data_IF_909661587366
#
_entry.id   IF_909661587366
#
_cell.length_a   1.000
_cell.length_b   1.000
_cell.length_c   1.000
_cell.angle_alpha   90.00
_cell.angle_beta   90.00
_cell.angle_gamma   90.00
#
_symmetry.space_group_name_H-M   'P 1'
#
loop_
_entity.id
_entity.type
_entity.pdbx_description
1 polymer ?
#
# COMPACT_ATOMS: atom_id res chain seq x y z
N UNK A 1 -15.93 -9.02 -1.73
CA UNK A 1 -14.54 -8.10 -2.31
C UNK A 1 -14.51 -8.87 -3.36
N UNK A 2 -13.47 -8.06 -4.36
CA UNK A 2 -12.67 -8.36 -5.30
C UNK A 2 -11.42 -7.50 -5.30
N UNK A 3 -10.54 -8.65 -5.20
CA UNK A 3 -8.82 -8.13 -5.33
C UNK A 3 -7.96 -8.99 -5.97
N UNK A 4 -7.62 -8.10 -7.02
CA UNK A 4 -6.12 -8.69 -7.53
C UNK A 4 -4.83 -9.34 -6.91
N UNK A 5 -4.97 -9.61 -5.85
CA UNK A 5 -3.87 -9.88 -4.65
C UNK A 5 -4.10 -11.42 -4.37
N UNK A 6 -3.47 -11.77 -3.42
CA UNK A 6 -3.32 -13.19 -2.38
C UNK A 6 -3.57 -12.48 -1.11
N UNK A 7 -4.68 -13.23 -0.67
CA UNK A 7 -5.37 -12.32 0.75
C UNK A 7 -4.30 -12.49 1.96
N UNK A 8 -3.34 -13.58 1.97
CA UNK A 8 -2.54 -13.48 2.78
C UNK A 8 -1.37 -12.61 2.92
N UNK A 9 -1.23 -12.05 2.00
CA UNK A 9 -0.03 -11.09 1.59
C UNK A 9 -0.43 -9.80 1.81
N UNK A 10 -1.93 -9.47 1.22
CA UNK A 10 -2.88 -7.79 1.49
C UNK A 10 -3.10 -7.28 2.93
N UNK A 11 -2.62 -6.99 3.38
CA UNK A 11 -2.86 -6.29 4.56
C UNK A 11 -4.02 -5.10 4.49
N UNK A 12 -4.30 -4.68 3.76
CA UNK A 12 -5.70 -3.75 3.48
C UNK A 12 -6.75 -4.38 2.93
N UNK A 13 -6.74 -5.18 2.20
CA UNK A 13 -7.82 -6.16 1.86
C UNK A 13 -8.10 -6.83 3.13
N UNK A 14 -7.24 -7.53 3.53
CA UNK A 14 -7.34 -8.58 4.70
C UNK A 14 -8.30 -7.55 5.89
N UNK A 15 -7.35 -6.27 6.34
CA UNK A 15 -7.83 -5.71 7.65
C UNK A 15 -9.15 -5.30 6.98
N UNK A 16 -10.08 -4.70 6.05
CA UNK A 16 -11.14 -4.36 5.59
C UNK A 16 -12.66 -5.41 5.59
N UNK A 17 -11.80 -6.23 5.08
CA UNK A 17 -12.39 -7.87 5.19
C UNK A 17 -12.78 -8.23 6.36
N UNK A 18 -11.93 -8.49 7.44
CA UNK A 18 -11.92 -8.61 8.45
C UNK A 18 -13.11 -7.99 9.73
N UNK A 19 -12.45 -6.30 9.40
CA UNK A 19 -13.58 -5.57 9.85
C UNK A 19 -14.85 -5.54 9.86
N UNK A 20 -15.31 -6.06 8.37
CA UNK A 20 -16.56 -6.12 8.37
C UNK A 20 -17.43 -7.37 8.28
N UNK A 21 -16.42 -8.53 8.39
CA UNK A 21 -16.83 -9.64 8.48
C UNK A 21 -16.91 -10.34 10.14
N UNK A 22 -16.52 -9.26 11.37
CA UNK A 22 -16.63 -9.19 11.98
C UNK A 22 -17.99 -8.18 13.13
N UNK A 23 -18.87 -7.81 12.11
CA UNK A 23 -20.03 -7.71 12.33
C UNK A 23 -21.44 -8.52 12.14
N UNK A 24 -22.44 -8.58 13.11
CA UNK A 24 -23.01 -10.35 12.90
C UNK A 24 -23.95 -10.10 11.08
N UNK A 25 -24.58 -8.87 11.34
CA UNK A 25 -25.01 -8.81 10.19
C UNK A 25 -24.49 -8.75 8.49
N UNK A 26 -22.76 -9.32 8.65
CA UNK A 26 -22.27 -9.16 7.38
C UNK A 26 -22.15 -10.92 7.01
N UNK A 27 -22.05 -11.05 6.08
CA UNK A 27 -20.97 -12.51 5.38
C UNK A 27 -20.03 -11.69 4.41
N UNK A 28 -18.59 -11.79 4.51
CA UNK A 28 -18.08 -11.31 3.54
C UNK A 28 -17.37 -12.31 2.59
N UNK A 29 -17.50 -12.24 1.27
CA UNK A 29 -16.68 -13.24 0.54
C UNK A 29 -15.69 -12.30 -0.25
N UNK A 30 -14.08 -12.89 -0.17
CA UNK A 30 -13.45 -12.09 -0.84
C UNK A 30 -12.84 -13.02 -1.99
N UNK A 31 -12.62 -12.59 -3.60
CA UNK A 31 -12.29 -13.38 -4.56
C UNK A 31 -11.08 -12.51 -4.97
N UNK A 32 -9.63 -13.69 -4.87
CA UNK A 32 -8.63 -13.09 -4.82
C UNK A 32 -7.99 -14.22 -5.68
N UNK A 33 -6.36 -13.69 -6.33
CA UNK A 33 -5.69 -14.94 -7.12
C UNK A 33 -5.62 -15.94 -6.18
N UNK A 34 -5.09 -17.21 -6.63
CA UNK A 34 -4.86 -18.41 -5.82
C UNK A 34 -3.37 -18.13 -5.62
N UNK A 35 -3.38 -18.79 -4.28
CA UNK A 35 -1.64 -18.76 -3.98
C UNK A 35 -1.42 -20.26 -3.57
N UNK A 36 -2.22 -21.22 -3.33
CA UNK A 36 -1.79 -22.80 -3.33
C UNK A 36 -1.78 -23.10 -5.15
N UNK A 37 -1.19 -24.59 -5.01
CA UNK A 37 -0.89 -25.32 -6.41
C UNK A 37 -2.65 -25.70 -7.11
N UNK A 38 -3.77 -25.40 -6.41
CA UNK A 38 -5.38 -25.41 -6.49
C UNK A 38 -5.58 -24.39 -5.92
N UNK A 39 -6.75 -23.39 -7.07
CA UNK A 39 -7.61 -22.90 -6.34
C UNK A 39 -8.64 -23.21 -5.35
N UNK A 40 -8.34 -22.71 -3.54
CA UNK A 40 -9.15 -23.54 -2.97
C UNK A 40 -9.98 -22.10 -2.64
N UNK A 41 -11.46 -22.68 -1.70
CA UNK A 41 -12.01 -22.09 -0.68
C UNK A 41 -11.98 -22.01 0.85
N UNK A 42 -11.45 -21.21 1.31
CA UNK A 42 -11.28 -21.43 3.16
C UNK A 42 -12.29 -20.49 3.79
N UNK A 43 -12.19 -20.88 4.91
CA UNK A 43 -12.19 -19.61 6.00
C UNK A 43 -11.29 -19.07 6.68
N UNK A 44 -11.16 -17.82 6.93
CA UNK A 44 -10.09 -16.83 7.60
C UNK A 44 -10.41 -16.08 8.33
N UNK A 45 -10.29 -16.20 9.62
CA UNK A 45 -11.39 -14.12 10.60
C UNK A 45 -12.48 -14.28 10.18
N UNK A 46 -13.61 -15.28 10.05
CA UNK A 46 -14.84 -14.97 9.64
C UNK A 46 -14.77 -14.44 8.10
N UNK A 47 -14.44 -14.53 7.55
CA UNK A 47 -14.19 -14.17 5.96
C UNK A 47 -13.87 -15.30 5.06
N UNK A 48 -14.57 -15.65 4.25
CA UNK A 48 -14.84 -16.96 2.48
C UNK A 48 -13.60 -16.48 1.81
N UNK A 49 -12.88 -16.66 1.79
CA UNK A 49 -11.46 -16.21 0.55
C UNK A 49 -11.95 -17.15 -0.32
N UNK A 50 -12.36 -16.75 -1.80
CA UNK A 50 -11.99 -17.81 -2.37
C UNK A 50 -11.36 -17.45 -3.44
N UNK A 51 -10.02 -18.79 -4.13
CA UNK A 51 -9.18 -18.33 -4.74
C UNK A 51 -9.47 -18.86 -5.92
N UNK A 52 -9.58 -17.24 -7.03
CA UNK A 52 -9.80 -17.84 -8.88
C UNK A 52 -8.70 -18.52 -8.72
N UNK A 53 -9.20 -19.20 -10.01
CA UNK A 53 -8.15 -19.82 -11.03
C UNK A 53 -6.79 -19.40 -11.62
N UNK A 54 -6.49 -18.47 -11.17
CA UNK A 54 -5.11 -17.30 -11.89
C UNK A 54 -4.45 -16.80 -11.16
N UNK A 55 -3.25 -17.66 -11.16
CA UNK A 55 -1.90 -17.02 -10.87
C UNK A 55 -0.95 -15.81 -10.72
N UNK A 56 -0.64 -15.13 -9.98
CA UNK A 56 0.17 -14.30 -9.80
C UNK A 56 0.77 -14.01 -11.27
N UNK A 57 1.32 -13.23 -12.10
CA UNK A 57 2.18 -12.97 -13.07
C UNK A 57 2.82 -12.00 -12.11
N UNK A 58 4.34 -12.48 -12.44
CA UNK A 58 5.74 -11.84 -11.47
C UNK A 58 6.85 -11.67 -13.04
N UNK A 59 6.20 -11.61 -14.00
CA UNK A 59 7.30 -11.05 -15.25
C UNK A 59 7.17 -9.95 -15.89
N UNK A 60 7.97 -9.78 -16.47
CA UNK A 60 8.09 -8.01 -17.42
C UNK A 60 7.60 -8.04 -18.40
N UNK A 61 6.56 -8.96 -19.10
CA UNK A 61 6.05 -8.82 -20.38
C UNK A 61 4.17 -8.24 -19.75
N UNK A 62 4.13 -6.48 -20.28
CA UNK A 62 2.76 -5.91 -19.98
C UNK A 62 1.78 -6.68 -20.77
N UNK A 63 1.84 -7.41 -21.86
CA UNK A 63 0.88 -8.69 -22.23
C UNK A 63 0.07 -9.00 -21.70
N UNK A 64 1.01 -10.12 -21.04
CA UNK A 64 0.76 -11.16 -20.19
C UNK A 64 0.15 -10.84 -18.77
N UNK A 65 0.19 -9.56 -18.33
CA UNK A 65 0.01 -8.99 -17.02
C UNK A 65 -1.60 -8.21 -17.36
N UNK A 66 -1.76 -7.73 -18.46
CA UNK A 66 -3.24 -7.76 -19.19
C UNK A 66 -3.97 -9.07 -19.30
N UNK A 67 -3.53 -10.05 -20.27
CA UNK A 67 -4.25 -11.13 -20.02
C UNK A 67 -5.04 -11.61 -18.47
N UNK A 68 -3.99 -11.81 -17.87
CA UNK A 68 -3.65 -12.09 -16.29
C UNK A 68 -5.32 -11.53 -16.00
N UNK A 69 -5.02 -10.58 -16.14
CA UNK A 69 -6.35 -9.14 -15.53
C UNK A 69 -7.39 -9.24 -15.78
N UNK A 70 -7.59 -9.86 -17.34
CA UNK A 70 -8.80 -10.15 -18.26
C UNK A 70 -9.24 -11.49 -17.56
N UNK A 71 -8.51 -12.31 -17.60
CA UNK A 71 -8.62 -13.63 -17.13
C UNK A 71 -9.46 -13.86 -15.52
N UNK A 72 -8.81 -13.18 -14.51
CA UNK A 72 -9.19 -12.66 -13.08
C UNK A 72 -10.55 -12.34 -13.47
N UNK A 73 -11.10 -11.56 -13.80
CA UNK A 73 -11.98 -10.37 -14.25
C UNK A 73 -12.97 -11.27 -14.69
N UNK A 74 -12.76 -12.11 -15.77
CA UNK A 74 -13.59 -13.03 -16.32
C UNK A 74 -13.84 -13.68 -14.93
N UNK A 75 -13.53 -15.11 -14.10
CA UNK A 75 -13.80 -15.40 -13.30
C UNK A 75 -14.39 -14.48 -11.96
N UNK A 76 -14.45 -13.48 -11.49
CA UNK A 76 -14.62 -12.77 -10.88
C UNK A 76 -16.49 -11.94 -11.78
N UNK A 77 -16.25 -11.69 -12.64
CA UNK A 77 -17.67 -11.47 -12.97
C UNK A 77 -18.36 -12.66 -12.99
N UNK A 78 -18.13 -13.76 -13.20
CA UNK A 78 -18.74 -15.14 -13.29
C UNK A 78 -19.50 -15.41 -11.71
N UNK A 79 -18.37 -15.42 -10.73
CA UNK A 79 -18.50 -15.77 -8.99
C UNK A 79 -19.64 -14.28 -8.85
N UNK A 80 -19.76 -13.28 -9.14
CA UNK A 80 -20.00 -12.14 -8.75
C UNK A 80 -21.87 -12.15 -9.08
N UNK A 81 -22.19 -12.72 -10.50
CA UNK A 81 -23.21 -12.50 -11.20
C UNK A 81 -23.95 -14.04 -10.90
N UNK A 82 -23.18 -14.90 -9.84
CA UNK A 82 -23.57 -16.10 -9.80
C UNK A 82 -24.10 -15.73 -8.22
N UNK A 83 -23.29 -15.45 -7.54
CA UNK A 83 -23.80 -14.65 -6.24
C UNK A 83 -25.27 -13.78 -5.82
N UNK A 84 -25.00 -13.26 -7.30
CA UNK A 84 -26.27 -12.41 -7.38
C UNK A 84 -27.55 -12.95 -7.70
N UNK A 85 -27.43 -13.69 -8.63
CA UNK A 85 -28.63 -14.72 -9.23
C UNK A 85 -29.02 -15.59 -7.62
N UNK A 86 -28.05 -15.85 -7.19
CA UNK A 86 -28.72 -16.89 -6.15
C UNK A 86 -28.82 -16.46 -4.80
N UNK A 87 -29.18 -14.29 -4.77
CA UNK A 87 -29.79 -13.62 -3.88
C UNK A 87 -28.84 -13.73 -2.91
N UNK A 88 -27.86 -13.63 -2.62
CA UNK A 88 -26.68 -13.94 -1.75
C UNK A 88 -25.88 -12.72 -1.91
N UNK A 89 -26.24 -11.50 -2.91
CA UNK A 89 -24.77 -10.46 -3.03
C UNK A 89 -25.54 -8.86 -2.59
N UNK A 90 -25.51 -8.53 -1.77
CA UNK A 90 -25.99 -7.31 -1.64
C UNK A 90 -25.05 -6.05 -1.88
N UNK A 91 -24.09 -6.38 -1.88
CA UNK A 91 -22.73 -4.92 -1.94
C UNK A 91 -21.56 -5.92 -2.48
N UNK A 92 -20.69 -5.03 -3.79
CA UNK A 92 -19.69 -5.38 -3.94
C UNK A 92 -18.81 -4.43 -3.48
N UNK A 93 -17.46 -4.49 -2.91
CA UNK A 93 -16.37 -3.76 -2.68
C UNK A 93 -15.06 -4.09 -3.69
N UNK A 94 -14.99 -3.45 -4.43
CA UNK A 94 -13.76 -3.84 -5.93
C UNK A 94 -12.25 -3.07 -5.51
N UNK A 95 -11.54 -3.69 -5.26
CA UNK A 95 -9.48 -3.03 -4.99
C UNK A 95 -8.95 -2.75 -6.59
N UNK A 96 -8.71 -1.56 -6.49
CA UNK A 96 -7.66 -1.49 -7.84
C UNK A 96 -6.44 -2.10 -7.53
N UNK A 97 -5.83 -2.47 -7.99
CA UNK A 97 -5.30 -2.33 -9.65
C UNK A 97 -5.55 -3.54 -10.43
N UNK A 98 -6.09 -3.51 -11.31
CA UNK A 98 -6.71 -1.99 -12.21
C UNK A 98 -8.06 -1.89 -11.83
N UNK A 99 -8.39 -0.73 -12.05
CA UNK A 99 -9.67 -0.12 -11.53
C UNK A 99 -10.86 -0.74 -12.77
N UNK A 100 -10.43 -1.22 -13.84
CA UNK A 100 -11.76 -1.73 -14.77
C UNK A 100 -12.12 -3.12 -14.34
N UNK A 101 -11.39 -3.50 -12.55
CA UNK A 101 -12.33 -4.95 -12.02
C UNK A 101 -13.84 -4.67 -11.77
N UNK A 102 -14.28 -3.60 -11.68
CA UNK A 102 -15.18 -2.55 -11.36
C UNK A 102 -16.47 -3.55 -12.31
N UNK A 103 -15.94 -3.40 -13.18
CA UNK A 103 -16.84 -4.91 -14.48
C UNK A 103 -17.04 -6.03 -13.92
N UNK A 104 -16.71 -6.40 -12.72
CA UNK A 104 -17.07 -7.78 -12.42
C UNK A 104 -18.73 -7.78 -11.85
N UNK A 105 -18.84 -6.38 -11.39
CA UNK A 105 -19.66 -6.19 -10.89
C UNK A 105 -21.37 -5.74 -12.09
N UNK A 106 -20.54 -5.73 -13.17
CA UNK A 106 -21.86 -4.82 -14.01
C UNK A 106 -23.15 -5.05 -13.60
N UNK A 107 -22.72 -6.55 -14.01
CA UNK A 107 -24.24 -6.97 -13.72
C UNK A 107 -25.11 -6.36 -12.78
N UNK A 108 -25.21 -7.07 -11.35
CA UNK A 108 -25.60 -6.72 -10.11
C UNK A 108 -25.56 -4.89 -10.41
N UNK A 109 -24.52 -4.52 -10.65
CA UNK A 109 -24.86 -3.32 -10.83
C UNK A 109 -25.94 -2.59 -11.23
N UNK A 110 -26.28 -2.81 -12.36
CA UNK A 110 -27.25 -2.82 -13.18
C UNK A 110 -28.61 -2.96 -12.61
N UNK A 111 -28.59 -3.79 -11.69
CA UNK A 111 -29.98 -4.32 -11.00
C UNK A 111 -29.63 -3.60 -9.59
N UNK A 112 -28.86 -2.40 -9.35
CA UNK A 112 -29.29 -1.88 -8.41
C UNK A 112 -28.17 -2.18 -7.07
N UNK A 113 -27.56 -2.91 -6.75
CA UNK A 113 -26.07 -3.58 -6.23
C UNK A 113 -25.46 -2.44 -6.25
N UNK A 114 -25.11 -1.57 -4.86
CA UNK A 114 -24.47 -0.91 -4.66
C UNK A 114 -22.74 -1.49 -4.84
N UNK A 115 -21.61 -0.27 -5.73
CA UNK A 115 -20.20 -0.77 -6.08
C UNK A 115 -19.43 0.18 -5.29
N UNK A 116 -18.57 -0.01 -4.35
CA UNK A 116 -17.11 0.10 -3.76
C UNK A 116 -16.15 0.20 -4.57
N UNK A 117 -15.46 1.40 -5.17
CA UNK A 117 -14.23 0.96 -5.56
C UNK A 117 -13.25 1.68 -4.82
N UNK A 118 -12.26 1.14 -4.39
CA UNK A 118 -10.83 1.14 -3.19
C UNK A 118 -9.58 1.55 -4.04
N UNK A 119 -9.36 2.85 -4.31
CA UNK A 119 -8.16 3.02 -5.42
C UNK A 119 -7.30 3.09 -4.18
N UNK A 120 -6.29 2.16 -3.86
CA UNK A 120 -5.15 1.72 -3.64
C UNK A 120 -3.95 3.05 -3.92
N UNK A 121 -3.78 3.12 -5.41
CA UNK A 121 -3.17 3.44 -6.40
C UNK A 121 -3.60 4.39 -7.56
N UNK A 122 -3.24 5.45 -7.73
CA UNK A 122 -3.93 5.81 -9.08
C UNK A 122 -2.71 5.33 -10.15
N UNK A 123 -4.09 4.73 -11.21
CA UNK A 123 -3.64 3.92 -12.22
C UNK A 123 -2.66 4.35 -13.18
N UNK A 124 -3.02 5.80 -13.26
CA UNK A 124 -2.47 6.81 -14.64
C UNK A 124 -0.79 6.92 -14.10
N UNK A 125 -0.75 7.43 -13.10
CA UNK A 125 0.54 7.65 -11.83
C UNK A 125 1.55 6.37 -12.61
N UNK A 126 0.75 5.41 -11.51
CA UNK A 126 1.45 4.06 -11.20
C UNK A 126 1.88 2.94 -12.89
N UNK A 127 1.21 3.89 -13.71
CA UNK A 127 1.61 2.78 -14.94
C UNK A 127 2.74 4.30 -15.97
N UNK A 128 2.56 4.89 -15.64
CA UNK A 128 3.73 6.27 -16.09
C UNK A 128 5.06 6.19 -15.34
N UNK A 129 5.15 5.79 -14.28
CA UNK A 129 6.22 5.44 -13.71
C UNK A 129 7.06 4.07 -13.79
N UNK A 130 6.07 3.25 -14.12
CA UNK A 130 6.50 1.63 -14.37
C UNK A 130 6.74 1.72 -15.66
N UNK A 131 6.85 2.07 -16.89
CA UNK A 131 6.72 1.54 -18.11
C UNK A 131 7.60 3.44 -18.57
N UNK A 132 8.73 3.03 -19.32
CA UNK A 132 9.68 4.20 -20.35
C UNK A 132 9.42 4.20 -21.11
N UNK A 133 8.75 5.11 -21.72
CA UNK A 133 8.04 5.32 -23.15
C UNK A 133 6.58 5.19 -23.24
N UNK A 134 5.77 5.76 -22.01
CA UNK A 134 4.26 6.10 -22.68
C UNK A 134 4.25 7.35 -22.74
N UNK A 135 4.56 8.23 -23.26
CA UNK A 135 4.47 9.62 -23.90
C UNK A 135 3.43 9.49 -24.71
N UNK A 136 3.23 8.59 -25.26
CA UNK A 136 1.67 8.22 -25.65
C UNK A 136 0.44 9.09 -25.41
N UNK A 137 0.57 10.01 -25.72
CA UNK A 137 -0.80 11.09 -25.52
C UNK A 137 -2.13 10.28 -25.36
N UNK A 138 -2.46 9.45 -26.12
CA UNK A 138 -3.56 8.81 -26.42
C UNK A 138 -3.80 7.62 -25.92
N UNK A 139 -2.80 6.54 -25.24
CA UNK A 139 -2.61 6.02 -24.24
C UNK A 139 -3.28 6.35 -22.90
N UNK A 140 -2.34 7.37 -22.33
CA UNK A 140 -2.49 8.64 -21.33
C UNK A 140 -4.35 8.60 -21.26
N UNK A 141 -4.62 9.43 -22.39
CA UNK A 141 -6.09 9.83 -22.46
C UNK A 141 -7.27 8.36 -22.12
N UNK A 142 -6.68 7.07 -22.90
CA UNK A 142 -7.30 6.01 -22.92
C UNK A 142 -7.62 5.35 -21.01
N UNK A 143 -6.59 5.77 -20.39
CA UNK A 143 -6.38 5.29 -18.77
C UNK A 143 -7.16 6.54 -18.55
N UNK A 144 -7.53 7.68 -18.95
CA UNK A 144 -8.01 9.02 -17.86
C UNK A 144 -10.15 8.77 -18.25
N UNK A 145 -10.07 7.62 -19.86
CA UNK A 145 -11.38 7.78 -19.55
C UNK A 145 -11.89 6.36 -19.21
N UNK A 146 -10.93 4.92 -19.31
CA UNK A 146 -10.90 4.09 -18.31
C UNK A 146 -11.92 4.30 -16.54
N UNK A 147 -10.26 5.27 -16.11
CA UNK A 147 -10.69 5.54 -14.80
C UNK A 147 -12.15 6.85 -14.48
N UNK A 148 -12.46 7.73 -15.63
CA UNK A 148 -14.05 7.88 -15.16
C UNK A 148 -14.83 7.24 -15.78
N UNK A 149 -14.77 6.25 -16.41
CA UNK A 149 -16.00 5.28 -16.47
C UNK A 149 -15.85 4.25 -15.45
N UNK A 150 -15.04 4.02 -14.73
CA UNK A 150 -14.83 3.04 -13.57
C UNK A 150 -15.52 3.73 -12.46
N UNK A 151 -14.94 5.04 -12.35
CA UNK A 151 -15.42 6.06 -10.99
C UNK A 151 -16.90 6.13 -11.28
N UNK A 152 -17.60 6.28 -12.62
CA UNK A 152 -19.18 6.69 -12.70
C UNK A 152 -19.51 5.37 -12.23
N UNK A 153 -19.66 4.32 -12.62
CA UNK A 153 -19.81 2.90 -12.29
C UNK A 153 -20.16 2.33 -10.29
N UNK A 154 -18.78 3.08 -10.11
CA UNK A 154 -18.98 2.98 -8.33
C UNK A 154 -19.84 3.61 -8.34
N UNK A 155 -20.68 2.93 -7.26
CA UNK A 155 -21.39 3.89 -5.98
C UNK A 155 -20.63 4.92 -5.22
N UNK A 156 -19.52 4.14 -4.57
CA UNK A 156 -18.56 5.08 -3.98
C UNK A 156 -17.02 4.79 -4.12
N UNK A 157 -16.43 5.84 -3.50
CA UNK A 157 -15.36 5.67 -4.19
C UNK A 157 -14.17 5.80 -2.91
N UNK A 158 -13.52 4.98 -2.05
CA UNK A 158 -11.93 5.16 -1.48
C UNK A 158 -10.61 5.62 -2.13
N UNK A 159 -10.49 6.42 -1.04
CA UNK A 159 -9.20 6.90 -1.80
C UNK A 159 -7.98 6.49 -0.49
N UNK A 160 -6.56 6.41 -0.63
CA UNK A 160 -5.96 6.19 0.08
C UNK A 160 -5.13 7.18 1.48
N UNK A 161 -5.52 8.32 0.25
CA UNK A 161 -5.34 9.85 1.05
C UNK A 161 -5.57 11.15 0.57
N UNK A 162 -5.36 11.82 1.27
CA UNK A 162 -6.25 13.32 0.77
C UNK A 162 -5.71 14.07 -0.77
N UNK A 163 -4.50 13.41 -0.94
CA UNK A 163 -3.71 13.85 -2.37
C UNK A 163 -4.13 13.17 -3.76
N UNK A 164 -4.61 11.57 -3.23
CA UNK A 164 -5.17 11.04 -4.41
C UNK A 164 -6.83 11.64 -4.50
N UNK A 165 -7.43 11.83 -3.16
CA UNK A 165 -9.03 12.40 -2.93
C UNK A 165 -8.84 14.03 -3.97
N UNK A 166 -8.11 14.67 -3.92
CA UNK A 166 -8.04 15.77 -4.41
C UNK A 166 -7.89 15.56 -6.12
N UNK A 167 -6.92 14.64 -6.44
CA UNK A 167 -6.71 14.77 -7.75
C UNK A 167 -7.52 14.28 -8.36
N UNK A 168 -8.54 13.24 -7.81
CA UNK A 168 -10.00 12.79 -8.37
C UNK A 168 -10.71 13.75 -8.46
N UNK A 169 -10.56 14.71 -7.70
CA UNK A 169 -11.93 15.83 -7.87
C UNK A 169 -11.79 16.68 -8.69
N UNK A 170 -10.22 17.07 -9.07
CA UNK A 170 -9.49 17.80 -10.21
C UNK A 170 -9.77 17.43 -11.24
N UNK A 171 -9.90 16.32 -11.60
CA UNK A 171 -10.34 15.15 -12.61
C UNK A 171 -12.12 14.99 -12.76
N UNK A 172 -12.67 15.50 -12.19
CA UNK A 172 -14.56 15.61 -12.18
C UNK A 172 -14.91 14.52 -11.58
N UNK A 173 -14.32 13.95 -10.73
CA UNK A 173 -14.95 12.69 -9.74
C UNK A 173 -16.14 13.30 -8.76
N UNK A 174 -17.34 13.34 -8.87
CA UNK A 174 -18.50 13.94 -7.74
C UNK A 174 -17.77 13.64 -6.22
N UNK A 175 -17.26 14.62 -5.56
CA UNK A 175 -16.89 14.52 -4.22
C UNK A 175 -17.65 13.85 -3.08
N UNK A 176 -19.48 14.07 -3.43
CA UNK A 176 -20.13 13.30 -2.75
C UNK A 176 -20.08 11.24 -3.02
N UNK A 177 -19.19 11.36 -3.91
CA UNK A 177 -18.72 9.35 -4.07
C UNK A 177 -16.87 9.73 -3.05
N UNK A 178 -16.47 10.14 -3.34
CA UNK A 178 -15.43 10.41 -2.70
C UNK A 178 -15.33 10.15 -1.34
N UNK A 179 -14.62 9.26 -0.46
CA UNK A 179 -13.85 8.65 0.91
C UNK A 179 -12.36 8.86 1.11
N UNK A 180 -11.69 9.54 2.07
CA UNK A 180 -10.45 9.03 2.34
C UNK A 180 -10.52 8.05 3.43
N UNK A 181 -9.92 6.73 3.29
CA UNK A 181 -9.24 5.74 4.14
C UNK A 181 -8.31 5.97 4.11
N UNK A 182 -7.30 5.92 4.70
CA UNK A 182 -5.78 5.48 4.59
C UNK A 182 -5.61 4.53 4.99
N UNK A 183 -4.49 4.48 4.06
CA UNK A 183 -3.67 2.81 4.22
C UNK A 183 -2.58 2.88 5.71
N UNK A 184 -3.21 2.84 6.75
CA UNK A 184 -2.44 2.50 7.89
C UNK A 184 -1.90 1.36 8.25
N UNK A 185 -1.09 1.36 9.40
CA UNK A 185 -0.30 0.10 9.92
C UNK A 185 -1.69 -0.21 10.87
N UNK A 186 -1.75 -1.80 10.94
CA UNK A 186 -2.40 -2.40 11.89
C UNK A 186 -1.78 -2.25 13.41
N UNK A 187 -2.86 -1.76 14.62
CA UNK A 187 -2.69 -1.06 15.86
C UNK A 187 -2.63 -2.24 16.09
N UNK A 188 -2.94 -3.81 16.30
CA UNK A 188 -2.60 -4.50 16.68
C UNK A 188 -0.92 -4.93 16.72
N UNK A 189 -0.67 -5.01 15.99
CA UNK A 189 0.66 -5.43 15.19
C UNK A 189 1.90 -4.24 14.98
N UNK A 190 1.64 -2.97 14.75
CA UNK A 190 2.51 -2.19 14.83
C UNK A 190 2.18 -1.15 16.23
N UNK A 191 2.36 -1.22 17.22
CA UNK A 191 2.21 -0.59 18.31
C UNK A 191 3.85 -0.53 18.80
N UNK A 192 3.91 0.62 19.65
CA UNK A 192 4.90 1.73 20.83
C UNK A 192 4.87 0.32 22.07
N UNK A 193 4.59 -0.60 22.46
CA UNK A 193 4.87 -1.21 23.39
C UNK A 193 5.81 -0.90 24.38
N UNK A 194 5.84 -0.46 25.35
CA UNK A 194 7.08 0.42 26.26
C UNK A 194 8.43 -0.06 26.11
N UNK A 195 8.23 -0.84 25.31
CA UNK A 195 9.67 -1.25 25.80
C UNK A 195 11.08 -0.65 25.95
N UNK A 196 11.70 -0.37 26.95
CA UNK A 196 13.20 0.11 26.46
C UNK A 196 13.88 0.19 25.18
N UNK A 197 14.11 1.01 24.08
CA UNK A 197 15.37 0.75 23.53
C UNK A 197 16.28 0.06 24.05
N UNK A 198 16.93 -1.12 23.89
CA UNK A 198 18.41 -1.54 24.43
C UNK A 198 19.24 0.18 23.85
N UNK A 199 20.28 0.90 24.57
CA UNK A 199 21.29 1.88 24.31
C UNK A 199 21.77 1.40 22.72
N UNK A 200 22.57 2.01 22.05
CA UNK A 200 22.80 2.65 20.96
C UNK A 200 24.49 1.99 21.67
N UNK A 201 24.85 1.98 22.53
CA UNK A 201 26.18 2.20 22.83
C UNK A 201 27.16 1.11 22.91
N UNK A 202 26.81 -0.17 22.37
CA UNK A 202 27.43 -1.19 22.40
C UNK A 202 27.45 -2.17 20.86
N UNK A 203 26.36 -1.51 20.33
CA UNK A 203 26.41 -2.44 18.35
C UNK A 203 25.83 -1.75 17.09
N UNK A 204 26.72 -0.38 17.31
CA UNK A 204 26.68 0.23 15.83
C UNK A 204 25.42 0.87 15.86
N UNK A 205 25.13 1.78 14.57
CA UNK A 205 24.41 2.69 14.47
C UNK A 205 23.82 1.48 13.19
N UNK A 206 22.10 1.01 13.93
CA UNK A 206 21.19 0.32 12.36
C UNK A 206 20.31 0.81 11.60
N UNK A 207 21.06 0.98 10.42
CA UNK A 207 19.78 1.22 9.49
C UNK A 207 18.85 -0.05 8.85
N UNK A 208 17.45 0.50 8.38
CA UNK A 208 16.72 -0.37 7.67
C UNK A 208 16.10 0.37 6.44
N UNK A 209 16.08 -0.84 5.54
CA UNK A 209 14.63 -0.41 4.74
C UNK A 209 14.34 -1.61 4.66
N UNK A 210 13.14 -1.90 4.72
CA UNK A 210 11.88 -2.94 4.01
C UNK A 210 11.05 -2.91 3.56
N UNK A 211 10.67 -4.07 2.33
CA UNK A 211 10.00 -4.14 1.54
C UNK A 211 10.32 -4.69 -0.23
N UNK A 212 9.50 -3.76 -1.00
CA UNK A 212 9.85 -4.10 -2.45
C UNK A 212 11.02 -3.39 -2.96
N UNK A 213 12.14 -4.00 -3.33
CA UNK A 213 13.24 -3.65 -3.96
C UNK A 213 13.57 -3.62 -5.41
N UNK A 214 13.18 -2.14 -5.87
CA UNK A 214 12.89 -1.59 -7.24
C UNK A 214 13.50 -0.38 -7.44
N UNK A 215 13.83 -0.01 -8.37
CA UNK A 215 14.59 1.53 -8.68
C UNK A 215 14.11 2.91 -8.65
N UNK A 216 12.67 2.28 -8.65
CA UNK A 216 11.58 3.54 -8.03
C UNK A 216 11.74 4.15 -6.64
N UNK A 217 11.91 3.02 -5.79
CA UNK A 217 12.01 3.04 -4.40
C UNK A 217 13.45 3.65 -3.87
N UNK A 218 14.60 3.89 -4.91
CA UNK A 218 15.77 4.79 -4.55
C UNK A 218 16.47 3.65 -3.77
N UNK A 219 16.62 2.54 -3.27
CA UNK A 219 17.27 1.76 -2.77
C UNK A 219 19.01 1.68 -2.77
N UNK A 220 19.22 2.00 -4.17
CA UNK A 220 20.30 2.51 -4.52
C UNK A 220 21.31 4.14 -4.00
N UNK A 221 19.94 5.08 -4.24
CA UNK A 221 20.79 6.12 -2.92
C UNK A 221 20.98 5.81 -1.95
N UNK A 222 20.07 4.87 -0.75
CA UNK A 222 20.50 4.65 0.16
C UNK A 222 21.74 3.99 0.13
N UNK A 223 21.86 3.20 -0.57
CA UNK A 223 22.87 2.38 -0.64
C UNK A 223 24.54 3.46 -1.03
N UNK A 224 24.39 4.55 -1.59
CA UNK A 224 25.45 5.38 -1.96
C UNK A 224 25.65 6.55 -0.71
N UNK A 225 24.28 6.37 -0.42
CA UNK A 225 24.67 7.65 1.13
C UNK A 225 25.16 7.11 2.25
N UNK A 226 25.20 5.61 2.34
CA UNK A 226 25.79 4.93 3.39
C UNK A 226 27.41 4.98 2.85
N UNK A 227 27.80 4.82 1.79
CA UNK A 227 29.14 5.08 1.33
C UNK A 227 29.31 5.85 1.43
N UNK A 228 28.98 6.96 1.40
CA UNK A 228 30.07 8.34 2.06
C UNK A 228 29.83 8.93 3.31
N UNK A 229 28.82 8.36 4.15
CA UNK A 229 28.64 8.50 5.38
C UNK A 229 29.72 7.32 6.54
N UNK A 230 30.06 6.18 5.68
CA UNK A 230 30.61 5.17 6.50
C UNK A 230 31.94 5.22 7.54
N UNK A 231 32.40 6.22 7.31
CA UNK A 231 33.79 6.91 7.69
C UNK A 231 33.26 7.74 8.93
N UNK A 232 31.76 8.24 9.04
CA UNK A 232 31.71 9.05 9.80
C UNK A 232 31.26 8.56 11.44
N UNK A 233 30.44 7.44 10.45
CA UNK A 233 29.60 6.89 11.83
C UNK A 233 30.25 5.24 11.94
N UNK A 234 30.77 5.44 13.20
CA UNK A 234 31.27 4.21 13.91
C UNK A 234 30.77 2.70 13.50
N UNK A 235 30.51 1.74 13.39
CA UNK A 235 29.73 0.47 13.48
C UNK A 235 28.39 0.73 12.92
N UNK A 236 28.89 1.40 11.28
CA UNK A 236 27.29 2.18 10.56
C UNK A 236 26.66 0.45 10.11
N UNK A 237 25.67 0.08 10.26
CA UNK A 237 25.02 -1.12 9.52
C UNK A 237 23.50 -0.44 8.61
N UNK A 238 23.58 -1.03 7.57
CA UNK A 238 22.24 -0.93 6.96
C UNK A 238 21.81 -2.16 6.32
N UNK A 239 20.19 -2.65 7.01
CA UNK A 239 20.00 -3.47 6.37
C UNK A 239 18.33 -3.85 5.83
N UNK A 240 18.58 -4.64 4.53
CA UNK A 240 17.78 -4.41 3.56
C UNK A 240 16.79 -6.20 3.32
N UNK A 241 15.61 -5.61 3.77
CA UNK A 241 14.64 -6.99 3.91
C UNK A 241 13.42 -6.82 2.91
N UNK A 242 13.14 -7.82 2.06
CA UNK A 242 12.61 -7.46 0.69
C UNK A 242 13.02 -8.62 0.01
N UNK A 243 12.12 -8.41 -1.26
CA UNK A 243 11.95 -8.53 -2.39
C UNK A 243 12.16 -7.61 -3.25
N UNK A 244 12.26 -7.89 -5.05
CA UNK A 244 12.10 -6.99 -6.55
C UNK A 244 13.05 -7.63 -7.11
N UNK A 245 12.77 -7.01 -8.32
CA UNK A 245 13.41 -6.56 -9.69
C UNK A 245 14.87 -6.49 -9.82
N UNK A 246 15.18 -5.39 -8.99
CA UNK A 246 16.18 -4.65 -8.92
C UNK A 246 17.18 -5.31 -7.80
N UNK A 247 16.57 -6.15 -7.11
CA UNK A 247 17.39 -7.03 -5.76
C UNK A 247 18.97 -7.19 -6.31
N UNK A 248 19.44 -7.79 -7.03
CA UNK A 248 20.71 -8.46 -7.52
C UNK A 248 21.57 -7.26 -8.24
N UNK A 249 21.22 -6.06 -8.94
CA UNK A 249 21.61 -5.25 -9.52
C UNK A 249 22.19 -4.26 -8.09
N UNK A 250 21.12 -3.81 -7.27
CA UNK A 250 21.95 -3.40 -5.68
C UNK A 250 22.66 -4.23 -4.54
N UNK A 251 22.60 -5.08 -5.11
CA UNK A 251 23.66 -6.13 -4.13
C UNK A 251 24.86 -6.08 -5.44
N UNK A 252 25.22 -5.64 -6.58
CA UNK A 252 25.89 -6.06 -7.12
C UNK A 252 26.71 -4.50 -7.06
N UNK A 253 25.52 -2.83 -6.96
CA UNK A 253 25.96 -2.02 -6.31
C UNK A 253 27.00 -1.92 -5.51
N UNK A 254 26.30 -2.82 -4.35
CA UNK A 254 27.05 -2.80 -2.70
C UNK A 254 28.49 -3.41 -2.87
N UNK A 255 28.62 -4.36 -3.40
CA UNK A 255 29.72 -5.07 -3.86
C UNK A 255 30.93 -4.19 -4.34
N UNK A 256 30.63 -3.37 -5.64
CA UNK A 256 31.26 -2.52 -6.41
C UNK A 256 31.82 -1.18 -5.40
N UNK A 257 30.85 -0.98 -4.50
CA UNK A 257 31.42 0.19 -3.68
C UNK A 257 32.07 -0.37 -2.17
N UNK A 258 32.28 -1.82 -2.20
CA UNK A 258 32.76 -2.75 -0.95
C UNK A 258 32.12 -2.54 0.33
N UNK A 259 31.31 -2.63 -0.16
CA UNK A 259 30.03 -2.16 1.20
C UNK A 259 29.64 -3.61 2.20
N UNK A 260 30.36 -4.81 1.57
CA UNK A 260 29.79 -5.96 2.40
C UNK A 260 29.90 -6.49 3.52
N UNK A 261 30.66 -5.65 4.37
CA UNK A 261 30.58 -5.62 5.58
C UNK A 261 29.56 -5.01 5.98
N UNK A 262 28.77 -4.10 5.42
CA UNK A 262 27.94 -2.10 6.36
C UNK A 262 26.90 -2.75 5.61
N UNK A 263 26.23 -3.28 4.18
CA UNK A 263 24.85 -3.58 3.58
C UNK A 263 24.56 -4.53 3.66
N UNK A 264 23.47 -5.30 3.94
CA UNK A 264 23.07 -6.78 4.57
C UNK A 264 21.90 -6.76 4.04
N UNK A 265 21.77 -7.39 2.76
CA UNK A 265 20.50 -8.22 2.01
C UNK A 265 19.68 -9.24 2.59
N UNK A 266 18.34 -9.77 3.04
CA UNK A 266 17.94 -10.67 3.42
C UNK A 266 18.30 -11.15 1.85
N UNK A 267 18.43 -12.89 2.32
CA UNK A 267 18.48 -14.13 1.46
C UNK A 267 16.87 -14.17 0.97
N UNK A 268 15.78 -14.29 1.92
CA UNK A 268 14.34 -14.88 2.15
C UNK A 268 13.41 -13.84 2.06
N UNK A 269 12.42 -13.56 1.85
CA UNK A 269 11.59 -13.28 2.33
C UNK A 269 11.03 -13.56 3.53
N UNK A 270 10.76 -12.19 4.48
CA UNK A 270 10.85 -11.95 5.84
C UNK A 270 9.05 -11.82 6.34
N UNK A 271 8.77 -13.00 6.93
CA UNK A 271 7.28 -12.97 7.80
C UNK A 271 6.83 -11.54 8.26
N UNK A 272 5.43 -10.87 8.13
CA UNK A 272 5.85 -9.69 9.03
C UNK A 272 5.96 -9.39 10.37
N UNK A 273 5.41 -10.32 11.20
CA UNK A 273 5.89 -10.73 12.85
C UNK A 273 7.40 -10.65 12.95
N UNK A 274 8.24 -11.03 11.92
CA UNK A 274 9.58 -11.47 12.25
C UNK A 274 10.26 -9.65 11.95
N UNK A 275 9.74 -9.50 10.97
CA UNK A 275 10.04 -7.79 10.09
C UNK A 275 9.80 -7.02 11.69
N UNK A 276 8.77 -7.00 11.96
CA UNK A 276 8.45 -6.43 13.05
C UNK A 276 9.56 -5.85 14.27
N UNK A 277 9.58 -7.16 14.71
CA UNK A 277 10.86 -7.36 15.73
C UNK A 277 11.95 -6.94 15.62
N UNK A 278 12.27 -7.11 13.93
CA UNK A 278 13.55 -6.96 13.25
C UNK A 278 13.33 -5.32 13.80
N UNK A 279 12.69 -4.53 12.81
CA UNK A 279 12.79 -2.79 12.74
C UNK A 279 12.67 -2.35 14.26
N UNK A 280 11.75 -2.90 15.41
CA UNK A 280 11.70 -2.22 16.71
C UNK A 280 13.55 -2.40 17.22
N UNK A 281 14.33 -3.52 16.45
CA UNK A 281 15.62 -3.27 16.96
C UNK A 281 17.05 -2.78 16.43
N UNK A 282 16.05 -1.71 15.22
CA UNK A 282 17.15 -0.74 14.55
C UNK A 282 16.66 0.56 15.21
N UNK A 283 17.89 1.30 14.75
CA UNK A 283 17.69 3.07 15.28
C UNK A 283 17.25 4.15 13.82
N UNK A 284 16.95 4.32 12.71
CA UNK A 284 16.37 4.51 11.86
C UNK A 284 15.86 4.05 11.17
N UNK A 285 14.71 4.23 10.26
CA UNK A 285 14.42 3.63 9.09
C UNK A 285 14.58 4.61 7.90
N UNK A 286 14.87 3.94 6.64
CA UNK A 286 15.13 4.48 5.55
C UNK A 286 14.41 4.53 4.35
N UNK A 287 13.91 5.64 3.98
CA UNK A 287 12.64 5.08 2.78
C UNK A 287 12.76 6.07 1.83
N UNK A 288 13.42 5.66 0.86
CA UNK A 288 14.64 6.94 0.10
C UNK A 288 13.62 6.82 -1.45
N UNK A 289 12.22 7.17 -1.16
CA UNK A 289 11.80 7.42 -2.06
C UNK A 289 11.98 7.73 -3.11
N UNK A 290 12.16 8.18 -4.79
CA UNK A 290 12.13 9.07 -5.95
C UNK A 290 10.93 9.54 -5.93
N UNK A 291 11.30 10.76 -6.42
CA UNK A 291 10.16 11.98 -6.83
C UNK A 291 9.97 11.17 -8.33
N UNK A 292 8.55 11.22 -8.46
CA UNK A 292 8.06 10.49 -9.55
C UNK A 292 6.57 10.46 -9.38
N UNK A 293 5.63 10.78 -10.51
CA UNK A 293 4.49 11.02 -10.86
C UNK A 293 3.68 9.93 -9.88
N UNK A 294 4.05 9.03 -9.61
CA UNK A 294 3.26 7.89 -8.82
C UNK A 294 3.80 7.98 -7.08
N UNK A 295 4.73 8.18 -6.81
CA UNK A 295 5.63 8.90 -5.06
C UNK A 295 5.01 10.04 -4.74
N UNK A 296 4.71 10.83 -5.77
CA UNK A 296 4.00 12.08 -5.65
C UNK A 296 2.22 12.07 -5.21
N UNK A 297 1.78 10.45 -5.47
CA UNK A 297 0.77 10.28 -5.12
C UNK A 297 0.45 9.48 -4.47
N UNK A 298 1.29 8.64 -3.01
CA UNK A 298 1.42 7.66 -2.72
C UNK A 298 2.39 8.35 -1.05
N UNK A 299 1.59 8.33 -0.29
CA UNK A 299 1.87 8.25 1.49
C UNK A 299 3.01 6.61 1.71
N UNK A 300 3.98 6.25 2.12
CA UNK A 300 4.87 5.68 2.10
C UNK A 300 4.09 4.72 3.61
N UNK A 301 3.93 3.52 3.13
CA UNK A 301 3.16 3.08 4.15
C UNK A 301 4.21 2.37 5.59
N UNK A 302 5.57 2.14 4.75
CA UNK A 302 7.01 2.03 5.48
C UNK A 302 7.11 2.67 6.61
N UNK A 303 7.18 4.02 6.06
CA UNK A 303 7.09 5.63 7.06
C UNK A 303 6.36 5.51 8.24
N UNK A 304 5.13 4.84 7.78
CA UNK A 304 3.88 5.09 8.91
C UNK A 304 4.25 3.78 10.04
N UNK A 305 4.68 2.48 9.34
CA UNK A 305 4.89 1.62 10.02
C UNK A 305 6.40 1.55 10.99
N UNK A 306 7.29 2.29 10.44
CA UNK A 306 8.22 2.74 11.29
C UNK A 306 8.01 3.89 12.45
N UNK A 307 7.09 4.88 12.89
CA UNK A 307 6.74 5.71 13.35
C UNK A 307 5.66 4.95 14.30
N UNK A 308 4.72 4.38 13.65
CA UNK A 308 4.50 3.77 14.66
C UNK A 308 4.65 2.22 15.40
N UNK A 309 6.15 2.17 15.39
CA UNK A 309 7.07 0.89 16.34
C UNK A 309 7.66 1.68 17.13
N UNK A 310 7.52 3.37 16.59
CA UNK A 310 8.67 4.24 17.23
C UNK A 310 10.00 4.37 17.17
N UNK A 311 10.31 3.97 16.04
CA UNK A 311 11.61 4.38 15.06
C UNK A 311 11.82 5.46 14.23
N UNK A 312 12.84 6.31 14.68
CA UNK A 312 12.56 7.56 13.35
C UNK A 312 12.51 7.29 12.18
N UNK A 313 12.44 8.22 11.01
CA UNK A 313 12.32 7.94 9.86
C UNK A 313 13.30 8.90 8.93
N UNK A 314 14.00 8.39 8.13
CA UNK A 314 14.23 9.39 7.02
C UNK A 314 13.92 9.22 5.91
N UNK A 315 12.97 10.98 5.51
CA UNK A 315 12.05 10.60 4.19
C UNK A 315 12.56 11.47 3.46
N UNK A 316 12.10 11.42 1.72
CA UNK A 316 12.50 12.49 0.70
C UNK A 316 11.16 13.62 1.17
N UNK A 317 11.64 14.80 0.67
CA UNK A 317 10.55 15.85 0.53
C UNK A 317 9.47 15.23 -0.60
N UNK A 318 8.44 15.23 -0.66
CA UNK A 318 7.80 14.32 -1.19
C UNK A 318 5.98 15.41 -0.68
N UNK A 319 5.25 15.39 -1.83
CA UNK A 319 4.37 16.32 -1.46
C UNK A 319 3.16 15.70 -0.70
N UNK A 320 3.19 14.04 -0.52
CA UNK A 320 1.70 13.22 0.33
C UNK A 320 3.06 12.83 1.68
N UNK A 321 3.81 13.16 1.87
CA UNK A 321 4.86 13.34 2.97
C UNK A 321 4.17 14.45 3.69
N UNK A 322 4.90 15.73 2.81
CA UNK A 322 5.00 17.27 3.33
C UNK A 322 3.50 17.85 3.60
N UNK A 323 2.83 16.91 3.61
CA UNK A 323 1.19 17.44 3.42
C UNK A 323 0.69 16.62 4.94
N UNK A 324 1.23 15.42 5.52
CA UNK A 324 0.87 15.51 6.71
C UNK A 324 1.93 15.56 7.55
N UNK A 325 3.80 15.59 7.47
CA UNK A 325 4.07 15.79 8.57
C UNK A 325 5.44 16.84 8.18
N UNK A 326 5.76 17.19 9.22
CA UNK A 326 6.59 18.58 9.18
C UNK A 326 8.51 17.42 9.88
N UNK A 327 9.04 18.68 9.53
CA UNK A 327 10.48 18.65 9.70
C UNK A 327 10.45 18.21 11.83
N UNK A 328 9.11 18.47 12.67
CA UNK A 328 9.09 17.94 13.74
C UNK A 328 8.98 16.45 13.83
N UNK A 329 8.20 15.46 12.90
CA UNK A 329 7.98 14.48 13.12
C UNK A 329 9.11 13.34 12.30
N UNK A 330 9.64 14.28 10.98
CA UNK A 330 10.30 13.25 10.16
C UNK A 330 11.42 13.36 9.82
N UNK A 331 12.73 13.09 9.51
CA UNK A 331 14.11 13.42 9.24
C UNK A 331 13.30 13.68 7.25
N UNK A 332 13.96 14.87 6.92
CA UNK A 332 13.69 15.00 5.08
C UNK A 332 14.88 15.36 4.77
N UNK A 333 14.54 14.70 3.96
CA UNK A 333 16.26 14.82 2.74
C UNK A 333 15.55 15.74 1.47
N UNK A 334 16.79 16.41 0.19
CA UNK A 334 16.18 16.46 -1.14
C UNK A 334 16.13 15.29 -1.74
N UNK A 335 14.85 14.88 -2.83
CA UNK A 335 14.92 13.68 -3.46
C UNK A 335 15.94 13.48 -4.47
N UNK A 336 16.26 12.40 -5.02
CA UNK A 336 17.12 12.34 -6.03
C UNK A 336 18.39 12.66 -5.47
N UNK A 337 18.84 13.48 -4.22
CA UNK A 337 19.72 13.97 -3.94
C UNK A 337 20.46 13.18 -2.86
N UNK A 338 21.99 12.42 -2.91
CA UNK A 338 22.71 11.54 -2.22
C UNK A 338 22.81 12.03 -1.21
N UNK A 339 24.18 13.31 -1.31
CA UNK A 339 24.69 14.06 -0.40
C UNK A 339 23.36 14.51 0.75
N UNK A 340 22.80 15.16 0.33
CA UNK A 340 21.05 15.62 1.20
C UNK A 340 21.10 14.10 2.29
N UNK A 341 20.73 12.99 1.61
CA UNK A 341 19.98 11.70 2.35
C UNK A 341 21.30 11.33 3.47
N UNK A 342 23.15 11.41 2.97
CA UNK A 342 23.83 11.13 3.26
C UNK A 342 23.82 12.02 4.71
N UNK A 343 23.76 13.16 4.72
CA UNK A 343 23.68 14.39 5.56
C UNK A 343 22.52 14.37 6.38
N UNK A 344 21.53 14.02 6.25
CA UNK A 344 20.46 13.71 7.04
C UNK A 344 20.32 12.46 7.79
N UNK A 345 20.74 11.19 7.18
CA UNK A 345 21.42 10.38 8.09
C UNK A 345 22.35 10.36 9.55
N UNK A 346 23.60 11.58 8.61
CA UNK A 346 24.64 11.87 9.61
C UNK A 346 24.20 12.60 11.09
N UNK A 347 22.83 13.62 10.52
CA UNK A 347 22.51 14.30 11.28
C UNK A 347 21.51 13.84 12.49
N UNK A 348 21.05 12.37 11.79
CA UNK A 348 20.19 11.44 12.44
C UNK A 348 20.53 10.59 13.74
N UNK A 349 21.53 10.84 13.47
CA UNK A 349 23.39 9.55 14.20
C UNK A 349 23.25 11.13 15.40
N UNK A 350 23.78 11.88 14.96
CA UNK A 350 24.26 12.69 16.14
C UNK A 350 22.77 13.49 17.20
N UNK A 351 22.05 13.59 16.61
CA UNK A 351 20.63 14.15 17.33
C UNK A 351 20.50 13.19 18.16
N UNK A 352 20.28 12.26 19.19
CA UNK A 352 19.59 11.64 19.78
C UNK A 352 18.56 12.26 20.32
N UNK A 353 18.50 13.34 20.88
CA UNK A 353 17.05 14.00 21.63
C UNK A 353 16.26 14.40 20.33
N UNK A 354 16.70 15.07 19.55
CA UNK A 354 15.87 15.12 18.31
C UNK A 354 15.21 14.11 17.52
N UNK A 355 15.72 12.66 17.59
CA UNK A 355 15.00 11.56 17.20
C UNK A 355 13.81 11.45 18.30
N UNK A 356 13.79 11.50 19.89
CA UNK A 356 13.07 10.92 20.32
C UNK A 356 11.82 11.82 20.50
N UNK A 357 12.41 13.19 20.52
CA UNK A 357 11.08 14.48 20.06
C UNK A 357 10.46 14.04 18.76
N UNK A 358 10.94 13.81 17.81
CA UNK A 358 10.07 13.37 16.91
C UNK A 358 9.18 12.10 16.25
N UNK A 359 9.54 11.50 17.74
CA UNK A 359 8.86 10.18 17.93
C UNK A 359 7.74 10.85 18.75
N UNK A 360 7.83 11.25 19.55
CA UNK A 360 6.60 12.04 20.54
C UNK A 360 6.14 12.83 19.47
N UNK A 361 6.03 13.67 18.45
CA UNK A 361 5.56 14.45 17.59
C UNK A 361 5.05 13.43 16.90
N UNK A 362 5.85 12.36 16.08
CA UNK A 362 4.72 11.88 15.08
C UNK A 362 3.90 11.28 15.56
N UNK A 363 3.29 10.95 16.93
CA UNK A 363 2.28 10.30 17.87
C UNK A 363 1.00 11.17 17.53
N UNK A 364 1.33 12.47 17.41
CA UNK A 364 -0.15 13.40 16.97
C UNK A 364 -0.82 13.03 15.82
N UNK A 365 -0.26 12.22 14.62
CA UNK A 365 -0.21 11.85 13.49
C UNK A 365 -1.06 10.45 13.53
N UNK A 366 -0.64 9.39 14.28
CA UNK A 366 -1.84 8.39 15.04
C UNK A 366 -3.22 9.09 15.68
N UNK A 367 -2.60 9.84 16.50
CA UNK A 367 -3.70 10.38 17.39
C UNK A 367 -5.03 11.02 16.57
N UNK A 368 -4.65 11.76 15.25
CA UNK A 368 -5.27 12.23 14.22
C UNK A 368 -6.23 11.28 13.21
N UNK A 369 -5.32 10.19 13.01
CA UNK A 369 -5.41 9.29 11.98
C UNK A 369 -5.63 8.05 12.37
N UNK A 370 -6.20 7.79 13.62
CA UNK A 370 -6.67 6.15 14.10
C UNK A 370 -7.24 5.86 13.16
N UNK A 371 -6.51 3.93 13.11
CA UNK A 371 -7.36 3.03 12.44
C UNK A 371 -8.74 3.02 13.08
N UNK A 372 -9.01 3.35 14.05
CA UNK A 372 -10.86 3.06 14.62
C UNK A 372 -11.64 4.16 14.47
N UNK A 373 -10.74 5.20 14.02
CA UNK A 373 -12.05 6.20 13.30
C UNK A 373 -11.83 5.75 11.76
N UNK A 374 -10.76 5.04 10.93
CA UNK A 374 -11.62 4.96 9.88
C UNK A 374 -12.49 3.52 9.72
N UNK A 375 -12.01 2.59 10.66
CA UNK A 375 -12.89 1.20 11.04
C UNK A 375 -14.17 1.98 10.63
N UNK A 376 -14.96 2.85 11.56
CA UNK A 376 -15.96 3.49 12.35
C UNK A 376 -16.43 3.86 10.58
N UNK A 377 -15.33 4.49 10.25
CA UNK A 377 -15.95 5.03 8.47
C UNK A 377 -16.02 4.11 7.58
N UNK A 378 -15.67 3.26 7.78
CA UNK A 378 -15.55 1.83 6.72
C UNK A 378 -17.27 1.41 7.19
N UNK A 379 -17.30 1.37 8.01
CA UNK A 379 -18.51 -0.14 8.80
C UNK A 379 -19.70 1.10 8.59
N UNK A 380 -19.76 2.52 8.48
CA UNK A 380 -20.69 3.49 8.20
C UNK A 380 -20.61 3.47 6.71
N UNK A 381 -20.04 3.16 6.17
CA UNK A 381 -19.98 3.33 4.24
C UNK A 381 -21.15 1.94 4.35
N UNK A 382 -20.64 0.98 4.72
CA UNK A 382 -21.36 -0.12 4.34
C UNK A 382 -22.15 -0.43 5.19
N UNK A 383 -23.17 0.27 6.08
CA UNK A 383 -24.19 0.33 6.30
C UNK A 383 -25.36 1.67 6.05
N UNK A 384 -25.02 2.56 5.16
CA UNK A 384 -25.12 3.75 4.60
C UNK A 384 -25.91 2.91 3.17
N UNK A 385 -24.61 2.25 2.55
CA UNK A 385 -25.01 1.27 1.02
C UNK A 385 -26.18 0.11 1.31
N UNK A 386 -26.26 -0.55 2.36
CA UNK A 386 -27.13 -1.53 2.69
C UNK A 386 -28.41 -1.11 2.59
N UNK A 387 -28.80 0.07 3.25
CA UNK A 387 -29.88 0.33 3.76
C UNK A 387 -30.68 0.67 2.54
N UNK A 388 -30.02 1.30 1.99
CA UNK A 388 -31.05 1.75 0.42
C UNK A 388 -32.03 0.10 -0.08
N UNK A 389 -33.03 0.21 -0.17
CA UNK A 389 -33.58 -1.14 -0.43
C UNK A 389 -33.48 -1.12 -2.09
N UNK A 390 -33.27 -2.87 -2.08
CA UNK A 390 -33.16 -3.30 -3.39
C UNK A 390 -35.11 -2.91 -3.82
N UNK A 391 -34.94 -2.74 -5.24
CA UNK A 391 -36.13 -2.98 -6.41
C UNK A 391 -36.21 -4.12 -6.43
N UNK A 392 -37.58 -5.07 -6.32
CA UNK A 392 -37.72 -6.01 -6.01
C UNK A 392 -37.57 -6.37 -7.45
N UNK A 393 -36.82 -8.08 -7.71
CA UNK A 393 -36.11 -8.35 -8.56
C UNK A 393 -37.44 -8.94 -10.01
N UNK A 394 -38.78 -8.88 -9.39
CA UNK A 394 -40.21 -9.25 -9.80
C UNK A 394 -40.90 -8.27 -10.37
N UNK A 395 -39.99 -6.84 -10.68
CA UNK A 395 -40.92 -5.65 -11.36
C UNK A 395 -39.60 -5.71 -12.26
N UNK A 396 -39.27 -6.09 -13.26
CA UNK A 396 -37.65 -5.42 -13.68
C UNK A 396 -37.65 -6.79 -15.15
N UNK A 397 -38.98 -7.69 -15.05
CA UNK A 397 -38.96 -8.88 -16.10
C UNK A 397 -40.24 -8.58 -16.70
N UNK A 398 -40.31 -8.10 -18.08
CA UNK A 398 -41.83 -8.52 -18.42
C UNK A 398 -42.47 -9.26 -18.63
#
# INVERSE_FOLDING_TARGET
MIAYTTYLTDARVRREAETIASLPDYRVSVFVLKEHAEANTYILDGVEVVELNVAKYRGKNTMKYLVSYIVFLMHAFLKCTGKYMSNTLDLVHVHNMPNFLVFAAIIPRLFGIKVILDIHDILIETYASKFNGFSNRLFKYGLHVEEWICCKLASRIICTNHLQYQTLVDRGIAVKKLMVLMNLPDPAKFCMNGEKRNPMNQRGFRLVYFGTITKRLGIDLAIRAVNEIRAKIPGLQFYIYGSGEDRDEFLELSRQLNLDAIVHFSEHAVPLEEIISIVKSMDLVIVPNRKNVATEQMLPVKMLEGLALGIPVVVPRLKPIEYYFTGEQVFFFEPENVQSLAMTIAQAYQDKIGRDDKMKNAKKFFEKYAWETHKLDLIGLYRSLSTEKRPPLRKLLP
#
